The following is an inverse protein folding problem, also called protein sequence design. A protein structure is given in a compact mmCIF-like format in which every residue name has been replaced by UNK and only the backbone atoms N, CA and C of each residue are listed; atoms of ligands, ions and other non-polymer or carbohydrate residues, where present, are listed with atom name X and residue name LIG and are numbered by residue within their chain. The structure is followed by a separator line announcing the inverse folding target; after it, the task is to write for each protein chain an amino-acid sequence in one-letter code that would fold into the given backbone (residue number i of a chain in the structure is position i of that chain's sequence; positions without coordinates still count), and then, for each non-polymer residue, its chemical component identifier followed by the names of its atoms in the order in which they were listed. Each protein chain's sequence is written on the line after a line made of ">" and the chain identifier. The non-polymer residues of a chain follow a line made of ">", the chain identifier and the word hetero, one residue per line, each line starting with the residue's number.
data_IF_751776241080
#
_entry.id   IF_751776241080
#
_cell.length_a   1.000
_cell.length_b   1.000
_cell.length_c   1.000
_cell.angle_alpha   90.00
_cell.angle_beta   90.00
_cell.angle_gamma   90.00
#
_symmetry.space_group_name_H-M   'P 1'
#
loop_
_entity.id
_entity.type
_entity.pdbx_description
1 polymer ?
#
# COMPACT_ATOMS: atom_id res chain seq x y z
N UNK A 1 9.34 12.44 15.61
CA UNK A 1 8.01 12.60 16.00
C UNK A 1 7.04 12.62 14.45
N UNK A 2 7.99 13.07 13.69
CA UNK A 2 7.75 13.44 11.96
C UNK A 2 6.93 12.78 10.88
N UNK A 3 8.33 11.61 11.03
CA UNK A 3 8.22 10.33 9.84
C UNK A 3 6.69 9.86 9.93
N UNK A 4 6.22 9.18 11.29
CA UNK A 4 5.03 8.41 11.32
C UNK A 4 3.88 9.61 11.09
N UNK A 5 3.83 10.64 11.17
CA UNK A 5 2.43 11.19 10.85
C UNK A 5 2.88 11.96 9.28
N UNK A 6 3.77 12.04 8.29
CA UNK A 6 3.90 12.04 7.16
C UNK A 6 3.48 11.18 6.36
N UNK A 7 3.61 9.80 6.93
CA UNK A 7 3.75 8.57 6.22
C UNK A 7 2.33 8.34 6.52
N UNK A 8 1.21 8.57 7.80
CA UNK A 8 -0.04 8.49 7.69
C UNK A 8 -1.05 9.33 6.88
N UNK A 9 -0.48 10.99 6.67
CA UNK A 9 -1.04 11.60 5.56
C UNK A 9 -1.08 11.39 4.20
N UNK A 10 0.46 10.28 3.60
CA UNK A 10 0.49 9.99 2.66
C UNK A 10 -0.35 8.53 2.48
N UNK A 11 -0.46 7.79 3.56
CA UNK A 11 -1.55 6.44 3.34
C UNK A 11 -2.69 7.28 3.23
N UNK A 12 -3.58 8.31 4.04
CA UNK A 12 -4.83 8.95 3.72
C UNK A 12 -5.05 9.44 2.18
N UNK A 13 -3.77 10.45 1.88
CA UNK A 13 -3.70 10.93 0.51
C UNK A 13 -4.01 10.08 -0.61
N UNK A 14 -2.86 8.66 -0.40
CA UNK A 14 -3.10 7.30 -1.41
C UNK A 14 -4.41 6.75 -1.32
N UNK A 15 -5.37 6.93 -0.16
CA UNK A 15 -6.61 5.92 -0.25
C UNK A 15 -7.66 6.94 -0.91
N UNK A 16 -7.55 8.33 -0.84
CA UNK A 16 -8.56 9.29 -1.16
C UNK A 16 -8.54 9.28 -2.55
N UNK A 17 -6.57 9.01 -3.35
CA UNK A 17 -6.41 8.67 -4.84
C UNK A 17 -7.06 7.78 -5.31
N UNK A 18 -6.85 6.58 -4.60
CA UNK A 18 -7.37 5.30 -5.13
C UNK A 18 -8.69 5.11 -5.03
N UNK A 19 -9.79 5.71 -4.49
CA UNK A 19 -11.09 6.00 -4.51
C UNK A 19 -11.47 6.47 -5.75
N UNK A 20 -10.64 7.51 -6.38
CA UNK A 20 -11.26 8.27 -7.22
C UNK A 20 -10.72 8.10 -8.59
N UNK A 21 -10.16 7.25 -8.93
CA UNK A 21 -9.60 6.35 -10.28
C UNK A 21 -10.80 6.00 -10.99
N UNK A 22 -10.51 6.85 -12.50
CA UNK A 22 -12.02 6.12 -13.60
C UNK A 22 -12.16 4.72 -14.13
N UNK A 23 -13.07 4.59 -14.35
CA UNK A 23 -13.40 3.29 -14.85
C UNK A 23 -12.21 2.79 -16.55
N UNK A 24 -12.05 3.91 -16.82
CA UNK A 24 -11.18 4.36 -18.08
C UNK A 24 -10.24 4.66 -18.00
N UNK A 25 -9.36 4.30 -16.67
CA UNK A 25 -8.38 4.55 -16.70
C UNK A 25 -7.38 3.28 -16.35
N UNK A 26 -6.41 3.06 -17.43
CA UNK A 26 -5.25 1.98 -17.43
C UNK A 26 -5.23 1.53 -15.96
N UNK A 27 -5.21 2.36 -14.64
CA UNK A 27 -5.41 1.67 -13.26
C UNK A 27 -6.66 1.10 -13.18
N UNK A 28 -7.54 1.03 -13.15
CA UNK A 28 -8.98 0.39 -13.41
C UNK A 28 -8.78 -0.52 -12.16
N UNK A 29 -7.46 -1.95 -11.68
CA UNK A 29 -7.71 -2.40 -10.98
C UNK A 29 -7.98 -1.95 -9.63
N UNK A 30 -7.71 -0.29 -9.28
CA UNK A 30 -7.59 0.22 -8.05
C UNK A 30 -9.22 0.70 -8.12
N UNK A 31 -10.53 0.60 -9.22
CA UNK A 31 -11.70 0.66 -8.57
C UNK A 31 -12.55 -0.42 -7.74
N UNK A 32 -11.13 -1.44 -7.52
CA UNK A 32 -11.83 -2.28 -6.58
C UNK A 32 -11.19 -2.13 -4.85
N UNK A 33 -10.49 -1.33 -4.81
CA UNK A 33 -10.04 -0.82 -3.89
C UNK A 33 -11.30 -0.45 -2.28
N UNK A 34 -10.93 -0.97 -1.20
CA UNK A 34 -9.85 -1.87 -1.08
C UNK A 34 -9.71 -3.01 -0.99
N UNK A 35 -10.59 -3.36 -1.68
CA UNK A 35 -10.77 -5.26 -1.75
C UNK A 35 -10.04 -5.33 -3.47
N UNK A 36 -9.01 -6.32 -2.65
CA UNK A 36 -8.61 -7.54 -4.24
C UNK A 36 -7.59 -6.50 -4.85
N UNK A 37 -7.02 -5.84 -4.22
CA UNK A 37 -6.29 -4.81 -4.46
C UNK A 37 -4.81 -4.16 -3.91
N UNK A 38 -4.79 -5.66 -2.75
CA UNK A 38 -3.58 -5.06 -1.86
C UNK A 38 -2.21 -5.34 -2.44
N UNK A 39 -2.19 -6.17 -3.25
CA UNK A 39 0.02 -5.96 -3.75
C UNK A 39 -0.50 -4.84 -4.70
N UNK A 40 -1.31 -4.18 -5.53
CA UNK A 40 -0.83 -3.42 -6.58
C UNK A 40 -1.13 -1.96 -5.25
N UNK A 41 -2.07 -1.87 -4.29
CA UNK A 41 -2.07 -0.74 -3.35
C UNK A 41 -0.50 -1.11 -2.57
N UNK A 42 -0.09 -2.04 -1.77
CA UNK A 42 1.25 -1.93 -1.38
C UNK A 42 2.38 -1.37 -2.50
N UNK A 43 1.98 -2.10 -3.28
CA UNK A 43 3.46 -1.81 -4.53
C UNK A 43 2.94 -0.58 -4.56
N UNK A 44 2.37 0.53 -4.80
CA UNK A 44 2.13 2.22 -5.50
C UNK A 44 2.84 2.36 -4.30
N UNK A 45 1.63 2.70 -3.13
CA UNK A 45 2.65 3.20 -2.07
C UNK A 45 3.65 3.41 -1.35
N UNK A 46 4.39 1.93 -1.60
CA UNK A 46 5.81 1.40 -0.92
C UNK A 46 6.11 2.49 -2.17
N UNK A 47 5.96 2.79 -3.35
CA UNK A 47 7.01 3.08 -4.19
C UNK A 47 6.94 4.82 -3.90
N UNK A 48 5.75 5.39 -3.49
CA UNK A 48 5.36 6.90 -3.60
C UNK A 48 6.43 7.13 -1.60
N UNK A 49 6.08 6.40 -1.27
CA UNK A 49 7.12 6.61 0.30
C UNK A 49 8.43 6.36 0.11
N UNK A 50 9.10 5.28 -0.96
CA UNK A 50 10.28 5.50 -1.32
C UNK A 50 11.07 6.83 -1.82
N UNK A 51 10.22 6.91 -2.88
CA UNK A 51 10.28 8.39 -3.73
C UNK A 51 10.35 9.75 -3.16
N UNK A 52 9.48 10.00 -1.59
CA UNK A 52 9.61 10.63 -1.28
C UNK A 52 10.77 10.34 -0.27
N UNK A 53 11.14 9.63 0.00
CA UNK A 53 12.76 9.55 1.20
C UNK A 53 11.99 9.17 2.24
N UNK A 54 10.87 8.48 2.42
CA UNK A 54 10.54 7.42 3.79
C UNK A 54 11.22 6.31 4.29
N UNK A 55 12.54 6.32 3.70
CA UNK A 55 13.48 5.04 4.10
C UNK A 55 13.05 3.99 2.92
N UNK A 56 13.38 2.63 3.28
CA UNK A 56 13.44 1.47 2.22
C UNK A 56 11.65 0.74 2.92
N UNK A 57 11.30 0.13 1.69
CA UNK A 57 9.95 -0.57 2.19
C UNK A 57 10.01 -1.38 1.38
N UNK A 58 9.51 -2.83 1.44
CA UNK A 58 8.89 -3.80 1.14
C UNK A 58 7.82 -4.48 1.04
N UNK A 59 7.50 -4.74 0.39
CA UNK A 59 6.09 -5.91 0.81
C UNK A 59 6.24 -7.11 1.50
N UNK A 60 5.45 -7.45 2.57
CA UNK A 60 5.40 -8.72 2.99
C UNK A 60 3.92 -9.57 2.48
N UNK A 61 4.06 -10.21 2.22
CA UNK A 61 2.92 -11.35 1.28
C UNK A 61 2.57 -12.43 2.73
N UNK A 62 1.15 -12.00 3.17
CA UNK A 62 0.66 -13.17 4.36
C UNK A 62 0.04 -14.28 4.03
N UNK A 63 0.16 -15.35 4.23
CA UNK A 63 -1.13 -16.53 3.72
C UNK A 63 -1.48 -17.16 4.94
N UNK A 64 -2.58 -17.39 4.62
CA UNK A 64 -3.49 -18.46 5.45
C UNK A 64 -4.37 -19.45 4.72
N UNK A 65 -3.60 -19.67 3.15
CA UNK A 65 -3.82 -20.34 2.41
C UNK A 65 -4.00 -20.24 1.10
N UNK A 66 -4.14 -21.10 0.08
CA UNK A 66 -4.17 -20.93 -1.79
C UNK A 66 -5.13 -19.65 -2.12
N UNK A 67 -6.03 -18.92 -1.24
CA UNK A 67 -6.69 -18.13 -1.96
C UNK A 67 -7.05 -17.23 -0.35
N UNK A 68 -6.68 -17.48 0.48
CA UNK A 68 -6.26 -15.96 1.20
C UNK A 68 -5.06 -16.10 1.88
N UNK A 69 -4.93 -14.49 0.79
CA UNK A 69 -3.07 -14.17 1.24
C UNK A 69 -3.99 -12.66 1.47
N UNK A 70 -2.64 -11.89 2.04
CA UNK A 70 -3.22 -10.32 1.70
C UNK A 70 -1.41 -9.73 2.05
N UNK A 71 -1.51 -8.66 1.28
CA UNK A 71 -0.02 -7.72 1.18
C UNK A 71 -0.10 -6.16 2.00
N UNK A 72 0.71 -6.03 2.96
CA UNK A 72 1.01 -5.07 3.46
C UNK A 72 2.64 -4.48 3.14
N UNK A 73 2.95 -3.27 3.89
CA UNK A 73 4.48 -2.66 3.71
C UNK A 73 4.90 -2.80 4.92
N UNK A 74 6.02 -3.24 5.08
CA UNK A 74 6.76 -2.82 5.51
C UNK A 74 8.37 -2.04 5.59
N UNK A 75 8.94 -0.83 6.50
CA UNK A 75 10.28 -0.57 6.75
C UNK A 75 11.26 -1.14 7.27
N UNK A 76 12.28 -0.64 6.95
CA UNK A 76 13.56 -1.20 7.33
C UNK A 76 13.86 -0.66 8.98
N UNK A 77 13.07 0.51 8.68
CA UNK A 77 12.85 1.30 10.47
C UNK A 77 12.05 0.74 11.18
N UNK A 78 11.12 -0.76 11.31
CA UNK A 78 10.30 -1.06 11.96
C UNK A 78 8.69 -0.31 12.14
N UNK A 79 8.39 0.41 11.10
CA UNK A 79 7.15 0.81 10.77
C UNK A 79 6.08 -0.29 9.92
N UNK A 80 5.24 -0.19 10.03
CA UNK A 80 4.07 -0.87 9.09
C UNK A 80 2.92 -0.06 8.41
N UNK A 81 2.82 -0.37 7.05
CA UNK A 81 1.49 0.11 6.89
C UNK A 81 1.00 -0.21 5.92
N UNK A 82 -0.58 -0.51 6.27
CA UNK A 82 -1.50 -1.22 5.29
C UNK A 82 -2.53 -0.23 4.70
N UNK A 83 -2.66 -0.40 3.42
CA UNK A 83 -3.68 0.86 2.64
C UNK A 83 -4.87 0.34 2.67
N UNK A 84 -4.91 -1.46 3.00
CA UNK A 84 -6.24 -2.18 2.65
C UNK A 84 -6.65 -3.03 3.74
N UNK A 85 -5.99 -3.10 4.81
CA UNK A 85 -6.47 -3.72 6.45
C UNK A 85 -8.25 -3.78 6.44
N UNK A 86 -8.41 -2.96 6.10
CA UNK A 86 -10.13 -2.19 6.26
C UNK A 86 -10.74 -3.42 5.11
N UNK A 87 -10.17 -4.07 4.14
CA UNK A 87 -10.96 -4.94 3.26
C UNK A 87 -11.85 -6.11 3.71
N UNK A 88 -11.30 -6.59 5.43
CA UNK A 88 -12.00 -7.63 5.81
C UNK A 88 -12.82 -7.33 6.93
N UNK A 89 -13.36 -8.04 7.09
CA UNK A 89 -14.18 -7.77 8.18
C UNK A 89 -13.83 -8.04 10.09
N UNK A 90 -12.57 -7.41 10.07
CA UNK A 90 -11.65 -7.55 11.56
C UNK A 90 -11.63 -6.71 12.27
N UNK A 91 -12.40 -5.27 11.55
CA UNK A 91 -11.91 -4.43 12.92
C UNK A 91 -11.10 -3.64 12.84
N UNK A 92 -10.44 -3.81 11.89
CA UNK A 92 -9.06 -3.49 11.60
C UNK A 92 -9.02 -2.22 10.70
N UNK A 93 -8.87 -1.35 10.46
CA UNK A 93 -9.16 0.22 9.66
C UNK A 93 -7.56 -0.13 8.78
N UNK A 94 -7.19 1.17 7.92
CA UNK A 94 -6.41 1.42 7.49
C UNK A 94 -5.47 2.17 8.08
N UNK A 95 -4.27 1.75 8.28
CA UNK A 95 -3.28 1.96 9.56
C UNK A 95 -1.45 2.60 8.89
N UNK A 96 -0.93 2.85 9.85
CA UNK A 96 0.25 2.97 10.04
C UNK A 96 0.83 2.81 11.39
N UNK A 97 1.68 1.95 11.89
CA UNK A 97 2.13 1.65 13.42
C UNK A 97 3.65 1.68 13.50
N UNK A 98 4.08 1.44 14.56
CA UNK A 98 5.48 1.01 14.71
C UNK A 98 5.35 -0.74 15.16
N UNK A 99 6.21 -1.79 14.59
CA UNK A 99 6.28 -3.30 15.51
C UNK A 99 5.62 -4.00 14.32
N UNK A 100 5.28 -5.22 14.83
CA UNK A 100 4.38 -5.91 13.17
C UNK A 100 3.09 -5.30 13.41
N UNK A 101 2.86 -6.18 11.68
CA UNK A 101 1.44 -5.82 10.88
C UNK A 101 0.18 -6.79 12.25
N UNK A 102 -0.76 -6.35 12.37
CA UNK A 102 -2.13 -6.77 13.18
C UNK A 102 -2.44 -8.15 12.54
N UNK A 103 -2.55 -7.81 10.89
CA UNK A 103 -2.99 -8.82 10.43
C UNK A 103 -2.06 -10.09 10.03
N UNK A 104 -1.18 -10.05 10.48
CA UNK A 104 -0.10 -11.25 10.98
C UNK A 104 -0.63 -12.54 11.83
N UNK A 105 -1.53 -12.26 12.57
CA UNK A 105 -2.23 -12.95 12.95
C UNK A 105 -3.13 -14.00 12.33
N UNK A 106 -3.83 -13.16 11.38
CA UNK A 106 -4.60 -13.75 10.42
C UNK A 106 -3.77 -14.42 8.60
N UNK A 107 -3.12 -13.51 8.75
CA UNK A 107 -2.40 -13.82 7.31
C UNK A 107 -0.48 -13.81 7.98
N UNK A 108 -0.31 -15.14 8.28
CA UNK A 108 1.22 -15.20 8.77
C UNK A 108 2.23 -15.02 7.37
N UNK A 109 3.10 -14.69 7.85
CA UNK A 109 4.11 -14.67 6.63
C UNK A 109 4.58 -15.48 6.18
N UNK A 110 4.41 -15.14 4.94
CA UNK A 110 5.02 -16.39 3.69
C UNK A 110 5.81 -16.17 2.56
N UNK A 111 6.12 -14.87 1.97
CA UNK A 111 7.54 -14.09 1.42
C UNK A 111 7.15 -12.89 2.20
N UNK A 112 8.69 -12.04 0.80
CA UNK A 112 8.63 -10.80 0.62
C UNK A 112 8.74 -10.21 -0.66
N UNK A 113 8.69 -9.09 -0.97
CA UNK A 113 9.45 -8.57 -2.58
C UNK A 113 9.93 -6.88 -2.04
N UNK A 114 11.25 -7.12 -2.10
CA UNK A 114 11.77 -5.82 -2.71
C UNK A 114 11.38 -4.93 -3.67
N UNK A 115 11.64 -3.33 -3.65
CA UNK A 115 10.74 -2.90 -4.44
C UNK A 115 11.86 -2.83 -5.55
N UNK A 116 12.99 -3.03 -5.55
CA UNK A 116 14.03 -2.18 -6.14
C UNK A 116 13.97 -2.85 -7.36
N UNK A 117 12.98 -3.80 -7.85
CA UNK A 117 12.63 -4.45 -9.15
C UNK A 117 11.26 -3.92 -9.80
N UNK A 118 11.80 -3.50 -10.97
CA UNK A 118 10.24 -3.10 -11.84
C UNK A 118 10.55 -3.80 -13.30
N UNK A 119 9.16 -3.71 -13.44
CA UNK A 119 8.70 -3.73 -14.77
C UNK A 119 8.74 -2.28 -15.61
N UNK A 120 8.58 -2.53 -17.34
CA UNK A 120 8.63 -1.22 -17.37
C UNK A 120 6.69 -0.68 -17.57
N UNK A 121 5.99 -1.99 -17.91
CA UNK A 121 4.65 -1.57 -17.41
C UNK A 121 4.02 -1.29 -15.79
N UNK A 122 4.99 -1.56 -14.97
CA UNK A 122 4.58 -1.11 -13.51
C UNK A 122 4.76 0.53 -13.47
N UNK A 123 6.08 0.47 -14.14
CA UNK A 123 6.52 1.87 -14.38
C UNK A 123 5.34 3.07 -14.53
N UNK A 124 4.61 3.07 -15.52
CA UNK A 124 3.87 3.47 -16.60
C UNK A 124 2.26 3.90 -15.99
N UNK A 125 2.00 2.29 -15.05
CA UNK A 125 1.39 2.85 -14.12
C UNK A 125 1.30 3.41 -12.79
N UNK A 126 2.38 3.55 -12.46
CA UNK A 126 2.66 4.49 -10.85
C UNK A 126 2.79 6.21 -11.00
N UNK A 127 3.32 6.14 -12.38
CA UNK A 127 2.82 8.08 -12.71
C UNK A 127 1.94 8.03 -12.80
N UNK A 128 0.82 7.39 -13.34
CA UNK A 128 -0.77 7.70 -12.90
C UNK A 128 -1.07 8.06 -11.88
N UNK A 129 -0.53 7.28 -10.83
CA UNK A 129 -1.09 6.81 -9.43
C UNK A 129 -0.39 7.84 -8.59
N UNK A 130 0.86 8.59 -8.87
CA UNK A 130 1.84 9.44 -7.98
C UNK A 130 0.83 11.01 -8.59
N UNK A 131 0.29 11.44 -9.84
CA UNK A 131 -0.35 12.41 -10.36
C UNK A 131 -1.62 12.58 -9.77
N UNK A 132 -2.44 11.59 -9.00
CA UNK A 132 -3.44 11.51 -8.58
C UNK A 132 -3.13 11.63 -7.12
N UNK A 133 -2.26 11.06 -6.55
CA UNK A 133 -2.13 11.33 -5.54
C UNK A 133 -1.43 13.03 -4.98
N UNK A 134 -0.83 13.19 -6.05
CA UNK A 134 -0.49 14.66 -5.47
C UNK A 134 -1.42 15.55 -5.82
N UNK A 135 -2.26 15.48 -6.69
CA UNK A 135 -3.26 16.24 -6.43
C UNK A 135 -3.88 16.17 -5.70
N UNK A 136 -4.54 15.24 -5.07
CA UNK A 136 -5.24 14.62 -3.74
C UNK A 136 -4.90 15.18 -2.23
N UNK A 137 -3.33 15.77 -2.34
CA UNK A 137 -2.54 15.49 -1.10
C UNK A 137 -2.23 16.81 -0.85
N UNK A 138 -2.16 17.75 -2.42
CA UNK A 138 -2.02 19.68 -2.24
C UNK A 138 -3.44 19.88 -2.15
N UNK A 139 -4.47 19.56 -1.55
CA UNK A 139 -5.31 20.23 -1.01
C UNK A 139 -5.81 19.79 0.23
#
# INVERSE_FOLDING_TARGET
>A
MGQHHDVEQLLHGFRAAAQSISWDSPLRIMNLFPNGCCTFSSFFLGHILQDRNFGKWHIVHGSAGVMKNHDWLESSEGLVVDATADQFPLGIEAFVQAGPSPLEIYFPRAGEVDLSSWSEDLRSKYEEVVAVVDATVMH
#
